data_IF_836844899420
#
_entry.id   IF_836844899420
#
_cell.length_a   1.000
_cell.length_b   1.000
_cell.length_c   1.000
_cell.angle_alpha   90.00
_cell.angle_beta   90.00
_cell.angle_gamma   90.00
#
_symmetry.space_group_name_H-M   'P 1'
#
loop_
_entity.id
_entity.type
_entity.pdbx_description
1 polymer ?
#
# COMPACT_ATOMS: atom_id res chain seq x y z
N UNK A 1 -2.48 -2.04 0.30
CA UNK A 1 -3.72 -2.20 0.19
C UNK A 1 -4.62 -2.85 1.83
N UNK A 2 -5.45 -2.23 2.76
CA UNK A 2 -6.23 -3.30 2.82
C UNK A 2 -7.04 -2.51 4.35
N UNK A 3 -7.86 -3.52 4.90
CA UNK A 3 -8.38 -2.83 6.20
C UNK A 3 -7.27 -2.97 7.35
N UNK A 4 -7.59 -1.81 8.21
CA UNK A 4 -6.47 -1.71 9.47
C UNK A 4 -6.51 -2.03 10.36
N UNK A 5 -5.79 -2.93 11.38
CA UNK A 5 -6.07 -3.77 12.69
C UNK A 5 -4.58 -3.05 13.37
N UNK A 6 -5.07 -2.94 14.39
CA UNK A 6 -4.07 -2.59 15.46
C UNK A 6 -4.05 -3.55 16.74
N UNK A 7 -3.20 -3.56 17.19
CA UNK A 7 -2.67 -4.54 18.17
C UNK A 7 -2.39 -3.58 19.46
N UNK A 8 -3.64 -4.25 20.42
CA UNK A 8 -3.74 -3.52 22.11
C UNK A 8 -4.05 -4.89 22.68
N UNK A 9 -3.18 -5.07 24.18
CA UNK A 9 -2.89 -5.94 25.29
C UNK A 9 -3.17 -7.62 24.53
N UNK A 10 -2.33 -7.57 23.64
CA UNK A 10 -1.85 -8.62 22.79
C UNK A 10 -3.32 -9.53 21.97
N UNK A 11 -4.56 -8.57 21.83
CA UNK A 11 -5.47 -8.91 20.85
C UNK A 11 -5.08 -7.63 19.52
N UNK A 12 -5.70 -8.36 18.89
CA UNK A 12 -5.57 -7.63 17.13
C UNK A 12 -7.06 -7.04 17.27
N UNK A 13 -7.66 -6.06 16.85
CA UNK A 13 -8.33 -5.27 16.25
C UNK A 13 -9.03 -4.24 15.47
N UNK A 14 -10.10 -4.04 15.26
CA UNK A 14 -10.43 -2.59 14.14
C UNK A 14 -10.39 -1.32 14.52
N UNK A 15 -10.10 -0.45 13.49
CA UNK A 15 -10.54 0.86 13.97
C UNK A 15 -11.71 1.37 13.19
N UNK A 16 -12.71 2.35 14.00
CA UNK A 16 -13.99 2.73 13.46
C UNK A 16 -13.41 3.74 12.53
N UNK A 17 -14.08 4.17 11.21
CA UNK A 17 -13.98 5.39 10.24
C UNK A 17 -14.05 6.45 10.13
N UNK A 18 -15.07 6.92 11.37
CA UNK A 18 -15.35 7.84 12.35
C UNK A 18 -14.52 9.06 11.64
N UNK A 19 -14.63 10.10 11.41
CA UNK A 19 -13.44 10.84 11.18
C UNK A 19 -12.18 10.49 10.50
N UNK A 20 -12.08 9.31 9.85
CA UNK A 20 -11.08 9.09 9.44
C UNK A 20 -10.54 9.19 7.75
N UNK A 21 -9.81 9.50 7.92
CA UNK A 21 -9.12 10.85 6.97
C UNK A 21 -7.44 10.34 6.18
N UNK A 22 -7.31 11.43 5.13
CA UNK A 22 -5.51 11.06 4.76
C UNK A 22 -4.54 11.48 5.51
N UNK A 23 -4.80 12.20 6.57
CA UNK A 23 -3.57 12.29 7.66
C UNK A 23 -3.24 10.93 8.42
N UNK A 24 -4.60 10.45 8.75
CA UNK A 24 -4.57 9.27 9.46
C UNK A 24 -4.02 7.97 9.33
N UNK A 25 -4.42 7.78 7.74
CA UNK A 25 -4.38 7.04 6.84
C UNK A 25 -2.95 6.92 6.08
N UNK A 26 -2.44 8.37 6.25
CA UNK A 26 -0.65 8.04 6.11
C UNK A 26 0.36 7.99 7.23
N UNK A 27 -0.33 8.10 8.15
CA UNK A 27 0.63 7.40 9.25
C UNK A 27 1.12 6.39 9.38
N UNK A 28 -0.26 5.79 8.92
CA UNK A 28 -0.57 3.93 8.48
C UNK A 28 0.43 3.48 7.84
N UNK A 29 0.19 4.07 6.41
CA UNK A 29 0.96 3.73 5.82
C UNK A 29 2.65 4.14 6.17
N UNK A 30 3.33 5.36 6.61
CA UNK A 30 4.74 5.39 6.97
C UNK A 30 4.94 4.50 8.19
N UNK A 31 4.16 4.46 9.00
CA UNK A 31 4.24 3.43 10.13
C UNK A 31 5.06 1.68 9.38
N UNK A 32 4.32 1.49 8.69
CA UNK A 32 4.57 0.18 7.95
C UNK A 32 5.55 0.48 6.69
N UNK A 33 6.22 1.32 6.33
CA UNK A 33 7.65 1.29 5.80
C UNK A 33 7.01 2.00 4.39
N UNK A 34 5.80 2.28 4.86
CA UNK A 34 4.86 2.32 2.47
C UNK A 34 5.33 4.61 2.85
N UNK A 35 4.66 4.74 1.29
CA UNK A 35 5.08 6.39 1.22
C UNK A 35 3.71 6.87 2.29
N UNK A 36 3.18 7.68 1.31
CA UNK A 36 1.72 8.34 2.31
C UNK A 36 0.43 7.78 1.77
N UNK A 37 -0.12 8.19 2.47
CA UNK A 37 -1.37 7.24 1.67
C UNK A 37 -2.42 7.72 0.43
N UNK A 38 -2.83 6.89 -0.72
CA UNK A 38 -3.14 7.69 -1.66
C UNK A 38 -4.84 7.41 -1.29
N UNK A 39 -5.60 6.80 -0.61
CA UNK A 39 -6.66 6.64 -0.16
C UNK A 39 -6.86 6.46 1.28
N UNK A 40 -7.85 7.27 1.92
CA UNK A 40 -8.32 6.56 3.35
C UNK A 40 -9.57 5.99 3.22
N UNK A 41 -10.10 5.05 3.36
CA UNK A 41 -11.16 4.16 2.69
C UNK A 41 -11.73 3.68 4.11
N UNK A 42 -13.39 4.05 3.66
CA UNK A 42 -14.14 3.67 5.46
C UNK A 42 -15.32 2.86 4.45
N UNK A 43 -16.17 2.77 5.26
CA UNK A 43 -17.75 1.37 5.04
C UNK A 43 -17.10 0.23 4.84
N UNK A 44 -16.36 -0.04 5.50
CA UNK A 44 -15.24 -1.49 5.36
C UNK A 44 -15.10 -2.07 3.77
N UNK A 45 -14.77 -0.95 3.03
CA UNK A 45 -14.84 -1.19 1.67
C UNK A 45 -13.56 -2.37 1.92
N UNK A 46 -12.54 -2.79 2.08
CA UNK A 46 -11.67 -3.34 1.89
C UNK A 46 -12.07 -4.46 3.11
N UNK A 47 -13.42 -5.29 3.44
CA UNK A 47 -13.75 -6.05 3.78
C UNK A 47 -14.00 -6.14 5.88
N UNK A 48 -14.80 -6.79 6.14
CA UNK A 48 -15.24 -6.10 8.07
C UNK A 48 -14.25 -7.34 8.19
N UNK A 49 -13.68 -6.60 9.65
CA UNK A 49 -13.12 -7.39 10.65
C UNK A 49 -14.02 -8.00 11.38
N UNK A 50 -13.60 -8.78 12.62
CA UNK A 50 -14.32 -9.51 14.13
C UNK A 50 -13.54 -9.42 15.37
N UNK A 51 -14.54 -9.38 16.33
CA UNK A 51 -13.37 -9.14 17.58
C UNK A 51 -14.00 -7.72 17.81
N UNK A 52 -12.73 -7.17 18.81
CA UNK A 52 -12.62 -5.60 19.16
C UNK A 52 -12.72 -4.63 18.15
N UNK A 53 -13.36 -3.25 18.39
CA UNK A 53 -12.77 -2.06 17.54
C UNK A 53 -11.95 -1.68 18.53
N UNK A 54 -10.91 -1.15 18.37
CA UNK A 54 -9.84 -0.36 19.46
C UNK A 54 -9.53 0.79 19.66
N UNK A 55 -10.25 1.61 18.67
CA UNK A 55 -9.73 3.06 17.89
C UNK A 55 -11.05 3.57 17.37
N UNK A 56 -11.25 5.05 17.87
CA UNK A 56 -12.52 5.91 17.27
C UNK A 56 -12.17 7.08 17.64
N UNK A 57 -12.57 7.65 15.78
CA UNK A 57 -12.32 9.14 15.83
C UNK A 57 -10.73 9.57 15.97
N UNK A 58 -9.83 8.59 15.18
CA UNK A 58 -8.69 9.33 14.85
C UNK A 58 -8.50 10.45 14.43
N UNK A 59 -7.14 11.47 14.84
CA UNK A 59 -7.61 12.37 14.43
C UNK A 59 -5.89 12.75 14.69
N UNK A 60 -5.21 12.19 13.66
CA UNK A 60 -3.88 12.55 13.24
C UNK A 60 -3.48 13.62 12.49
N UNK A 61 -2.34 14.36 13.15
CA UNK A 61 -1.83 15.39 12.39
C UNK A 61 -1.22 15.24 10.72
N UNK A 62 -0.63 13.70 11.17
CA UNK A 62 0.40 13.26 9.64
C UNK A 62 0.76 13.45 10.45
N UNK A 63 2.15 13.64 11.22
CA UNK A 63 3.21 13.32 11.58
C UNK A 63 3.70 12.73 12.43
N UNK A 64 2.88 11.62 12.94
CA UNK A 64 2.94 10.55 13.99
C UNK A 64 3.43 9.73 13.72
N UNK A 65 4.48 8.74 14.19
CA UNK A 65 5.03 7.69 14.12
C UNK A 65 4.35 6.56 14.34
N UNK A 66 3.80 6.61 15.13
CA UNK A 66 2.37 5.21 14.80
C UNK A 66 0.85 5.86 15.32
N UNK A 67 0.12 5.07 14.99
CA UNK A 67 -1.23 5.43 14.99
C UNK A 67 -1.79 6.03 16.65
N UNK A 68 -1.13 4.90 17.53
CA UNK A 68 -1.40 4.86 18.77
C UNK A 68 -0.62 6.18 19.12
N UNK A 69 -0.13 7.22 18.63
CA UNK A 69 0.12 8.37 19.11
C UNK A 69 -0.58 9.52 18.47
N UNK A 70 -2.05 9.08 17.59
CA UNK A 70 -2.65 10.13 17.33
C UNK A 70 -3.43 10.39 18.53
N UNK A 71 -4.37 11.71 18.44
CA UNK A 71 -5.15 11.68 19.52
C UNK A 71 -6.33 10.30 18.82
N UNK A 72 -6.66 9.79 19.74
CA UNK A 72 -8.68 9.02 19.42
C UNK A 72 -9.25 9.13 20.73
N UNK A 73 -10.86 9.41 20.41
CA UNK A 73 -11.87 8.77 21.36
C UNK A 73 -11.85 7.38 21.74
N UNK A 74 -11.90 7.34 23.05
CA UNK A 74 -11.99 5.87 23.81
C UNK A 74 -13.58 5.14 22.91
N UNK A 75 -13.60 4.25 22.71
CA UNK A 75 -14.86 3.74 22.31
C UNK A 75 -15.31 2.58 23.10
N UNK A 76 -16.69 3.55 22.73
CA UNK A 76 -18.34 2.96 23.58
C UNK A 76 -18.98 1.58 22.65
N UNK A 77 -19.77 0.87 23.30
CA UNK A 77 -20.36 -0.41 22.67
C UNK A 77 -21.65 0.15 21.65
N UNK A 78 -21.92 1.34 21.47
CA UNK A 78 -22.69 2.04 20.82
C UNK A 78 -22.38 2.61 19.86
N UNK A 79 -20.88 2.70 19.77
CA UNK A 79 -20.30 3.93 18.74
C UNK A 79 -20.20 3.57 16.97
N UNK A 80 -19.74 1.71 17.33
CA UNK A 80 -19.12 1.60 15.55
C UNK A 80 -19.35 0.39 15.89
N UNK A 81 -19.38 -0.39 14.72
CA UNK A 81 -19.75 -1.60 13.83
C UNK A 81 -19.15 -2.30 12.90
N UNK A 82 -18.25 -2.85 12.71
CA UNK A 82 -17.91 -3.61 11.78
C UNK A 82 -17.66 -3.05 10.05
N UNK A 83 -18.99 -2.88 9.93
CA UNK A 83 -19.34 -2.17 8.59
C UNK A 83 -18.92 -0.73 8.37
N UNK A 84 -18.16 -0.27 9.59
CA UNK A 84 -17.41 1.09 9.62
C UNK A 84 -15.90 0.91 9.69
N UNK A 85 -15.78 -0.06 9.98
CA UNK A 85 -13.79 -0.48 9.63
C UNK A 85 -13.15 0.21 8.86
N UNK A 86 -12.40 0.62 9.16
CA UNK A 86 -11.16 2.26 8.57
C UNK A 86 -10.39 1.17 7.31
N UNK A 87 -10.42 1.27 6.63
CA UNK A 87 -9.05 0.73 5.48
C UNK A 87 -8.11 1.87 4.58
N UNK A 88 -6.64 1.13 4.29
CA UNK A 88 -6.19 2.24 3.23
C UNK A 88 -5.69 1.92 2.63
N UNK A 89 -5.41 3.02 1.26
CA UNK A 89 -4.44 2.56 0.12
C UNK A 89 -3.25 3.40 0.67
N UNK A 90 -2.02 2.54 0.31
CA UNK A 90 -1.28 3.16 0.79
C UNK A 90 -0.15 3.44 -1.16
N UNK A 91 0.01 4.24 -1.13
CA UNK A 91 1.57 4.78 -2.35
C UNK A 91 2.39 3.71 -1.92
N UNK A 92 2.77 2.52 -2.85
CA UNK A 92 3.74 2.09 -2.39
C UNK A 92 5.38 3.05 -2.90
N UNK A 93 6.21 2.92 -2.15
CA UNK A 93 7.28 4.00 -2.58
C UNK A 93 8.34 3.06 -3.73
N UNK A 94 7.90 3.62 -4.74
CA UNK A 94 8.78 2.99 -5.57
C UNK A 94 10.11 2.63 -4.98
N UNK A 95 10.68 1.30 -4.90
CA UNK A 95 11.72 0.78 -4.56
C UNK A 95 12.90 0.70 -5.38
N UNK A 96 13.03 1.94 -5.67
CA UNK A 96 14.24 2.50 -6.67
C UNK A 96 14.74 1.29 -4.89
N UNK A 97 15.56 0.08 -5.53
CA UNK A 97 16.90 -0.88 -5.01
C UNK A 97 18.01 -0.21 -4.66
N UNK A 98 17.97 0.40 -4.30
CA UNK A 98 19.43 1.35 -3.36
C UNK A 98 19.39 1.25 -2.41
N UNK A 99 20.57 0.09 -1.70
CA UNK A 99 20.64 -0.27 -0.79
C UNK A 99 21.41 0.48 0.08
N UNK A 100 21.15 1.05 1.28
CA UNK A 100 21.59 1.64 2.45
C UNK A 100 21.88 3.44 2.61
N UNK A 101 21.06 3.42 4.08
CA UNK A 101 21.21 4.46 4.46
C UNK A 101 19.77 5.60 4.42
N UNK A 102 19.15 5.53 4.60
CA UNK A 102 18.07 6.98 4.81
C UNK A 102 18.43 7.98 6.20
N UNK A 103 19.39 8.68 5.64
CA UNK A 103 18.98 9.79 6.29
C UNK A 103 18.36 10.83 6.01
N UNK A 104 17.41 11.62 6.24
CA UNK A 104 16.62 12.72 5.85
C UNK A 104 16.96 13.82 5.34
N UNK A 105 16.05 14.71 4.26
CA UNK A 105 16.49 16.03 3.70
C UNK A 105 16.61 16.10 2.51
N UNK A 106 15.83 16.52 1.89
CA UNK A 106 15.31 16.84 0.80
C UNK A 106 16.68 17.18 -0.40
N UNK A 107 16.99 17.30 -1.69
CA UNK A 107 18.02 18.45 -2.05
C UNK A 107 17.15 18.36 -3.62
N UNK A 108 17.33 19.81 -3.72
CA UNK A 108 16.70 20.66 -4.98
C UNK A 108 17.14 19.75 -6.35
N UNK A 109 15.55 20.10 -6.89
CA UNK A 109 15.93 20.01 -8.74
C UNK A 109 16.88 20.38 -9.90
N UNK A 110 18.07 20.86 -9.18
CA UNK A 110 18.80 22.19 -9.86
C UNK A 110 20.39 21.31 -10.11
N UNK A 111 20.99 20.31 -9.16
CA UNK A 111 22.23 19.82 -9.19
C UNK A 111 22.45 18.17 -9.55
N UNK A 112 21.09 17.84 -10.15
CA UNK A 112 21.12 16.17 -10.76
C UNK A 112 21.56 16.40 -12.35
N UNK A 113 21.47 17.66 -13.23
CA UNK A 113 21.74 17.89 -14.33
C UNK A 113 22.99 17.89 -14.70
N UNK A 114 23.72 18.57 -14.28
CA UNK A 114 25.32 18.27 -14.48
C UNK A 114 26.24 16.90 -14.09
N UNK A 115 25.81 16.08 -13.65
CA UNK A 115 26.58 14.78 -13.37
C UNK A 115 26.01 13.59 -14.84
N UNK A 116 25.19 14.62 -15.64
CA UNK A 116 24.73 13.17 -16.45
C UNK A 116 23.56 12.22 -15.87
N UNK A 117 23.06 12.62 -15.20
CA UNK A 117 22.14 11.73 -14.29
C UNK A 117 20.69 11.75 -15.27
N UNK A 118 20.35 10.45 -15.54
CA UNK A 118 19.08 10.41 -16.32
C UNK A 118 18.10 11.06 -15.48
N UNK A 119 17.00 11.14 -16.11
CA UNK A 119 15.41 12.36 -16.08
C UNK A 119 15.23 11.31 -14.74
N UNK A 120 14.87 12.14 -13.99
CA UNK A 120 13.68 10.94 -13.21
C UNK A 120 12.30 11.07 -13.39
N UNK A 121 12.17 9.63 -13.90
CA UNK A 121 10.75 9.21 -14.22
C UNK A 121 10.68 8.47 -15.77
N UNK A 122 11.79 7.93 -15.71
CA UNK A 122 12.14 6.49 -16.90
C UNK A 122 11.03 5.35 -16.22
N UNK A 123 10.06 5.34 -16.63
CA UNK A 123 9.40 3.84 -16.14
C UNK A 123 10.44 2.51 -16.49
N UNK A 124 10.78 2.09 -15.17
CA UNK A 124 10.96 0.64 -15.42
C UNK A 124 10.44 0.32 -15.92
N UNK A 125 9.89 -0.85 -17.25
CA UNK A 125 9.05 -1.20 -17.42
C UNK A 125 9.35 -2.61 -17.09
N UNK A 126 8.27 -3.15 -16.17
CA UNK A 126 7.87 -4.41 -15.35
C UNK A 126 8.60 -5.80 -16.12
N UNK A 127 9.42 -6.33 -15.51
CA UNK A 127 10.38 -7.49 -16.85
C UNK A 127 9.06 -8.55 -17.23
N UNK A 128 8.49 -8.16 -17.03
CA UNK A 128 6.90 -8.83 -17.44
C UNK A 128 5.67 -8.34 -17.95
N UNK A 129 4.78 -8.76 -18.76
CA UNK A 129 3.78 -8.64 -19.18
C UNK A 129 2.62 -9.00 -19.61
N UNK A 130 1.50 -9.27 -19.82
CA UNK A 130 0.34 -9.96 -20.22
C UNK A 130 0.19 -9.63 -22.02
N UNK A 131 -0.15 -10.68 -22.49
CA UNK A 131 -0.23 -10.83 -24.03
C UNK A 131 -1.57 -11.39 -24.48
N UNK A 132 -2.41 -11.29 -25.06
CA UNK A 132 -2.99 -11.72 -25.83
C UNK A 132 -4.67 -11.46 -25.39
N UNK A 133 -4.80 -11.17 -24.27
CA UNK A 133 -5.85 -11.19 -23.44
C UNK A 133 -7.18 -10.45 -24.21
N UNK A 134 -8.50 -10.42 -23.99
CA UNK A 134 -9.51 -9.65 -24.21
C UNK A 134 -9.67 -8.06 -23.37
N UNK A 135 -8.88 -8.20 -22.46
CA UNK A 135 -8.62 -6.58 -21.56
C UNK A 135 -7.40 -6.78 -21.39
N UNK A 136 -6.66 -5.44 -20.48
CA UNK A 136 -5.83 -5.10 -20.12
C UNK A 136 -5.69 -5.75 -18.77
N UNK A 137 -6.63 -6.57 -18.43
CA UNK A 137 -6.57 -7.24 -16.87
C UNK A 137 -6.15 -9.03 -17.21
N UNK A 138 -6.00 -9.19 -17.98
CA UNK A 138 -5.93 -10.48 -18.80
C UNK A 138 -4.94 -10.97 -19.70
N UNK A 139 -4.20 -12.20 -19.53
CA UNK A 139 -3.68 -12.58 -21.24
C UNK A 139 -2.50 -13.52 -20.50
N UNK A 140 -1.74 -13.98 -21.62
CA UNK A 140 -0.59 -14.51 -21.38
C UNK A 140 0.78 -14.20 -20.34
N UNK A 141 1.04 -15.01 -19.59
CA UNK A 141 2.75 -14.26 -18.70
C UNK A 141 3.50 -14.64 -19.85
N UNK A 142 4.25 -13.42 -20.15
CA UNK A 142 5.59 -13.37 -20.60
C UNK A 142 6.12 -12.75 -19.73
N UNK A 143 7.84 -13.32 -19.81
CA UNK A 143 9.04 -12.81 -19.33
C UNK A 143 9.77 -12.24 -20.10
N UNK A 144 10.86 -10.97 -19.64
CA UNK A 144 12.00 -10.63 -20.54
C UNK A 144 13.25 -11.15 -19.55
N UNK A 145 13.51 -11.81 -20.69
CA UNK A 145 15.28 -12.10 -20.19
C UNK A 145 15.78 -10.98 -21.29
N UNK A 146 17.37 -10.39 -21.21
CA UNK A 146 17.91 -9.62 -22.12
C UNK A 146 17.07 -8.53 -22.80
N UNK A 147 17.02 -9.28 -23.98
CA UNK A 147 16.57 -8.71 -25.27
C UNK A 147 15.33 -8.91 -25.79
N UNK A 148 14.88 -10.21 -25.20
CA UNK A 148 13.64 -11.64 -25.49
C UNK A 148 12.48 -11.38 -24.68
N UNK A 149 11.65 -11.87 -25.34
CA UNK A 149 10.28 -11.87 -24.22
C UNK A 149 10.19 -13.57 -24.65
N UNK A 150 10.31 -14.47 -23.46
CA UNK A 150 9.95 -15.92 -23.39
C UNK A 150 8.27 -16.02 -22.25
N UNK A 151 7.91 -17.30 -22.75
CA UNK A 151 6.37 -17.52 -22.20
C UNK A 151 6.81 -18.10 -20.42
N UNK A 152 5.91 -18.20 -19.83
CA UNK A 152 5.77 -18.67 -18.86
C UNK A 152 5.31 -20.43 -18.67
N UNK A 153 6.24 -21.37 -18.23
CA UNK A 153 5.67 -22.82 -18.27
C UNK A 153 3.89 -23.09 -17.04
N UNK A 154 2.94 -23.17 -17.77
CA UNK A 154 1.70 -23.96 -16.98
C UNK A 154 1.92 -24.77 -15.63
N UNK A 155 3.45 -25.74 -15.72
CA UNK A 155 3.16 -26.98 -15.43
C UNK A 155 3.56 -26.42 -13.79
N UNK A 156 2.70 -26.15 -12.78
CA UNK A 156 2.67 -25.92 -11.28
C UNK A 156 2.15 -24.37 -11.19
N UNK A 157 1.42 -23.54 -12.48
CA UNK A 157 0.94 -22.55 -12.02
C UNK A 157 -0.28 -22.62 -11.45
N UNK A 158 -0.62 -21.50 -10.44
CA UNK A 158 -1.54 -21.74 -9.37
C UNK A 158 -2.43 -20.25 -9.13
N UNK A 159 -3.17 -20.04 -8.66
CA UNK A 159 -3.43 -18.74 -7.86
C UNK A 159 -2.77 -17.82 -7.76
N UNK A 160 -1.66 -18.80 -6.72
CA UNK A 160 -0.19 -18.20 -6.25
C UNK A 160 0.44 -17.53 -7.42
N UNK A 161 1.17 -17.96 -7.78
CA UNK A 161 1.92 -17.49 -9.53
C UNK A 161 1.28 -16.11 -9.54
N UNK A 162 -0.25 -16.40 -10.42
CA UNK A 162 -0.91 -15.36 -10.81
C UNK A 162 -1.14 -14.01 -10.03
N UNK A 163 -0.93 -14.13 -8.75
CA UNK A 163 -1.42 -13.34 -7.38
C UNK A 163 -0.15 -12.02 -7.42
N UNK A 164 1.08 -12.89 -7.82
CA UNK A 164 2.53 -12.18 -8.41
C UNK A 164 2.59 -11.70 -9.40
N UNK A 165 2.44 -12.34 -10.29
CA UNK A 165 1.83 -11.48 -11.54
C UNK A 165 1.22 -10.40 -11.36
N UNK A 166 -0.04 -10.34 -11.80
CA UNK A 166 -0.68 -9.73 -11.29
C UNK A 166 -0.44 -8.52 -10.04
N UNK A 167 0.06 -8.35 -8.97
CA UNK A 167 1.11 -7.23 -7.90
C UNK A 167 1.75 -6.73 -8.61
N UNK A 168 2.63 -7.85 -9.19
CA UNK A 168 4.06 -7.19 -10.48
C UNK A 168 3.62 -5.83 -11.42
N UNK A 169 2.43 -6.19 -12.06
CA UNK A 169 1.99 -5.62 -12.80
C UNK A 169 0.83 -4.38 -12.60
N UNK A 170 0.62 -4.34 -11.18
CA UNK A 170 0.27 -3.33 -10.53
C UNK A 170 -1.40 -3.39 -11.04
N UNK A 171 -1.99 -4.64 -11.44
CA UNK A 171 -3.52 -4.72 -11.67
C UNK A 171 -3.95 -5.50 -10.19
N UNK A 172 -3.53 -5.41 -9.03
CA UNK A 172 -4.12 -5.92 -7.72
C UNK A 172 -4.71 -4.76 -6.87
#
# INVERSE_FOLDING_TARGET
EGRVEVLKSSEWGTICDDRWNLQSASVVCRELGFGSAKEALTGARMGQGTGPIHLNEVQCRGTEKSLWNCPFRNITQEDCKHSEDAAVRCNIPYMGYENLGWTGMGVGQEEAARRGVPAHGARVSPQIRLAGGRTEFEGRVEVKRGSKWGTVCSDGWTTKEAMVACRQLGLG
#
